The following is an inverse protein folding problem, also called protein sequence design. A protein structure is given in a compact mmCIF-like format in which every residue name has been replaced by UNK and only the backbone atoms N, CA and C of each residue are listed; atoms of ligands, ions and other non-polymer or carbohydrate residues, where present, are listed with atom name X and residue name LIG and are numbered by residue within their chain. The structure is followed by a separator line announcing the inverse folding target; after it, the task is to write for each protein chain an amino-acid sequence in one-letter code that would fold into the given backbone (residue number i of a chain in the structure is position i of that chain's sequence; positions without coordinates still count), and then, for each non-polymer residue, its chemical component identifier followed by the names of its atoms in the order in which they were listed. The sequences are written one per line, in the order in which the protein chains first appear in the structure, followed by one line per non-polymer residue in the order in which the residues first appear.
data_IF_666633426783
#
_entry.id   IF_666633426783
#
_cell.length_a   1.000
_cell.length_b   1.000
_cell.length_c   1.000
_cell.angle_alpha   90.00
_cell.angle_beta   90.00
_cell.angle_gamma   90.00
#
_symmetry.space_group_name_H-M   'P 1'
#
loop_
_entity.id
_entity.type
_entity.pdbx_description
1 polymer ?
#
# COMPACT_ATOMS: atom_id res chain seq x y z
N UNK A 1 37.81 133.54 -32.38
CA UNK A 1 36.51 132.61 -32.26
C UNK A 1 37.15 131.68 -32.81
N UNK A 2 37.29 129.93 -32.45
CA UNK A 2 36.74 129.41 -31.63
C UNK A 2 36.98 128.43 -30.68
N UNK A 3 36.65 128.10 -29.17
CA UNK A 3 37.07 127.81 -28.10
C UNK A 3 36.42 126.16 -28.41
N UNK A 4 37.42 125.03 -28.72
CA UNK A 4 36.40 123.48 -28.55
C UNK A 4 37.46 122.53 -27.80
N UNK A 5 36.26 121.82 -27.09
CA UNK A 5 37.17 120.65 -26.01
C UNK A 5 37.98 119.90 -25.82
N UNK A 6 39.08 119.47 -25.62
CA UNK A 6 39.52 118.21 -25.83
C UNK A 6 38.86 117.48 -24.45
N UNK A 7 37.98 116.79 -24.73
CA UNK A 7 37.15 116.13 -23.30
C UNK A 7 37.91 114.70 -22.78
N UNK A 8 38.06 114.58 -21.87
CA UNK A 8 38.98 114.08 -21.33
C UNK A 8 38.88 112.09 -21.07
N UNK A 9 39.27 111.73 -22.08
CA UNK A 9 39.35 109.83 -22.23
C UNK A 9 39.65 108.93 -21.51
N UNK A 10 40.53 110.04 -20.60
CA UNK A 10 41.27 109.04 -19.51
C UNK A 10 40.36 108.93 -18.14
N UNK A 11 39.58 109.18 -17.73
CA UNK A 11 38.55 108.82 -16.82
C UNK A 11 37.46 107.54 -16.98
N UNK A 12 37.17 107.62 -17.89
CA UNK A 12 35.84 107.13 -18.54
C UNK A 12 36.37 105.02 -18.29
N UNK A 13 37.80 105.00 -18.75
CA UNK A 13 38.59 103.87 -19.20
C UNK A 13 38.98 103.63 -17.80
N UNK A 14 39.51 104.32 -16.42
CA UNK A 14 39.43 103.87 -15.35
C UNK A 14 38.40 103.52 -14.64
N UNK A 15 37.22 104.12 -14.58
CA UNK A 15 36.07 103.70 -14.40
C UNK A 15 35.67 102.30 -14.87
N UNK A 16 35.85 102.00 -15.91
CA UNK A 16 35.23 101.00 -16.75
C UNK A 16 36.00 99.72 -16.09
N UNK A 17 37.50 99.78 -16.18
CA UNK A 17 38.37 99.28 -15.34
C UNK A 17 38.03 98.57 -14.18
N UNK A 18 37.65 99.64 -13.37
CA UNK A 18 36.89 99.74 -11.40
C UNK A 18 35.88 99.16 -11.89
N UNK A 19 35.08 98.97 -12.61
CA UNK A 19 33.49 98.17 -12.35
C UNK A 19 33.79 96.71 -13.05
N UNK A 20 34.90 96.66 -14.12
CA UNK A 20 35.10 95.22 -14.55
C UNK A 20 35.99 94.33 -13.72
N UNK A 21 37.00 94.93 -12.90
CA UNK A 21 37.60 94.44 -11.76
C UNK A 21 37.04 93.93 -10.55
N UNK A 22 35.65 94.75 -10.31
CA UNK A 22 35.12 95.14 -9.28
C UNK A 22 33.78 93.65 -9.49
N UNK A 23 33.46 93.42 -10.47
CA UNK A 23 32.62 92.51 -11.00
C UNK A 23 33.61 91.24 -11.16
N UNK A 24 34.78 91.28 -11.38
CA UNK A 24 35.35 89.74 -11.52
C UNK A 24 36.10 89.69 -9.92
N UNK A 25 36.28 90.39 -9.15
CA UNK A 25 36.03 90.19 -7.40
C UNK A 25 34.78 89.71 -7.09
N UNK A 26 33.71 90.19 -7.37
CA UNK A 26 32.63 89.61 -7.37
C UNK A 26 32.12 87.92 -7.65
N UNK A 27 32.70 87.72 -8.77
CA UNK A 27 32.69 86.57 -9.97
C UNK A 27 33.71 85.41 -9.46
N UNK A 28 34.73 86.00 -9.12
CA UNK A 28 35.80 84.89 -8.62
C UNK A 28 35.44 84.66 -6.81
N UNK A 29 34.83 85.77 -6.26
CA UNK A 29 34.59 85.51 -5.06
C UNK A 29 33.07 84.60 -4.66
N UNK A 30 32.66 84.83 -5.51
CA UNK A 30 30.84 83.85 -5.80
C UNK A 30 31.46 82.70 -6.01
N UNK A 31 32.52 82.42 -7.17
CA UNK A 31 32.79 81.15 -7.37
C UNK A 31 34.12 80.45 -6.21
N UNK A 32 34.55 81.29 -5.67
CA UNK A 32 35.72 80.78 -4.25
C UNK A 32 34.55 80.41 -3.17
N UNK A 33 33.57 81.37 -3.12
CA UNK A 33 32.53 80.92 -1.90
C UNK A 33 31.61 79.86 -2.39
N UNK A 34 31.38 79.55 -3.51
CA UNK A 34 30.98 78.32 -4.37
C UNK A 34 31.64 76.90 -4.10
N UNK A 35 32.74 77.08 -4.55
CA UNK A 35 33.33 76.08 -4.14
C UNK A 35 34.00 75.63 -2.71
N UNK A 36 33.75 76.35 -1.78
CA UNK A 36 33.87 76.29 -0.50
C UNK A 36 32.47 75.69 0.29
N UNK A 37 31.26 75.74 -0.38
CA UNK A 37 30.31 75.02 -0.41
C UNK A 37 30.26 73.77 -0.55
N UNK A 38 31.32 73.27 -2.00
CA UNK A 38 31.51 71.93 -2.46
C UNK A 38 32.63 71.19 -1.68
N UNK A 39 33.41 71.38 -0.67
CA UNK A 39 34.11 71.53 0.14
C UNK A 39 33.53 70.42 0.96
N UNK A 40 32.60 70.78 1.60
CA UNK A 40 31.70 69.87 1.92
C UNK A 40 30.46 69.44 1.87
N UNK A 41 30.42 69.06 0.69
CA UNK A 41 29.12 68.48 0.08
C UNK A 41 29.33 67.92 -1.49
N UNK A 42 28.80 66.73 -1.97
CA UNK A 42 28.70 66.14 -2.80
C UNK A 42 28.71 67.36 -4.60
N UNK A 43 29.54 67.10 -5.38
CA UNK A 43 29.09 68.11 -6.77
C UNK A 43 27.84 67.68 -7.46
N UNK A 44 27.51 69.04 -8.15
CA UNK A 44 26.14 68.68 -8.89
C UNK A 44 25.96 67.27 -9.70
N UNK A 45 25.21 66.91 -9.75
CA UNK A 45 24.81 65.70 -10.90
C UNK A 45 25.89 64.27 -10.25
N UNK A 46 26.07 64.09 -9.18
CA UNK A 46 26.63 62.82 -8.21
C UNK A 46 25.61 61.53 -7.94
N UNK A 47 25.78 60.59 -8.56
CA UNK A 47 24.81 59.40 -7.78
C UNK A 47 25.49 58.31 -7.50
N UNK A 48 25.17 57.77 -6.26
CA UNK A 48 25.69 56.71 -5.66
C UNK A 48 25.07 55.53 -5.59
N UNK A 49 25.02 54.16 -6.10
CA UNK A 49 24.18 53.42 -5.70
C UNK A 49 22.58 53.56 -6.23
N UNK A 50 22.56 54.23 -7.54
CA UNK A 50 21.70 54.77 -7.90
C UNK A 50 20.95 55.55 -7.75
N UNK A 51 21.34 56.24 -6.41
CA UNK A 51 20.47 57.25 -5.73
C UNK A 51 21.26 58.86 -6.00
N UNK A 52 20.72 59.83 -6.24
CA UNK A 52 21.44 61.81 -6.29
C UNK A 52 21.52 61.95 -5.01
N UNK A 53 22.86 62.22 -4.61
CA UNK A 53 23.23 62.75 -3.52
C UNK A 53 24.16 64.27 -3.91
N UNK A 54 23.67 64.79 -4.79
CA UNK A 54 24.18 66.10 -5.60
C UNK A 54 24.11 66.96 -4.45
N UNK A 55 24.76 68.15 -3.75
CA UNK A 55 24.79 68.86 -3.16
C UNK A 55 24.35 68.68 -1.47
N UNK A 56 24.71 67.31 -1.73
CA UNK A 56 24.32 66.78 0.07
C UNK A 56 25.77 66.44 1.07
N UNK A 57 25.88 66.77 2.31
CA UNK A 57 26.90 66.45 2.83
C UNK A 57 27.03 65.03 2.83
N UNK A 58 27.85 64.17 3.14
CA UNK A 58 28.80 62.85 3.32
C UNK A 58 27.19 62.13 4.15
N UNK A 59 26.99 62.95 5.43
CA UNK A 59 25.98 62.65 6.62
C UNK A 59 24.18 62.24 5.35
N UNK A 60 24.38 63.44 5.38
CA UNK A 60 23.37 63.80 4.32
C UNK A 60 23.06 62.68 3.17
N UNK A 61 23.89 62.19 2.72
CA UNK A 61 24.29 61.31 1.55
C UNK A 61 24.02 59.92 1.65
N UNK A 62 24.65 59.67 2.92
CA UNK A 62 24.56 58.16 3.81
C UNK A 62 23.20 58.16 4.19
N UNK A 63 22.47 59.31 5.12
CA UNK A 63 21.24 58.94 5.40
C UNK A 63 20.30 58.69 4.04
N UNK A 64 20.16 59.34 2.99
CA UNK A 64 19.40 59.81 1.74
C UNK A 64 19.65 58.02 0.82
N UNK A 65 20.96 57.50 1.04
CA UNK A 65 20.97 56.12 0.28
C UNK A 65 20.67 55.07 0.91
N UNK A 66 21.04 55.30 2.73
CA UNK A 66 20.24 54.05 3.56
C UNK A 66 18.99 53.91 3.14
N UNK A 67 17.89 55.38 3.38
CA UNK A 67 16.62 55.36 3.59
C UNK A 67 15.98 54.73 1.99
N UNK A 68 16.49 55.10 0.56
CA UNK A 68 16.32 54.76 -0.37
C UNK A 68 16.58 53.43 -0.86
N UNK A 69 17.73 52.51 -0.50
CA UNK A 69 18.00 51.57 -0.46
C UNK A 69 17.27 50.28 0.70
N UNK A 70 17.25 50.73 2.16
CA UNK A 70 16.70 50.22 2.59
C UNK A 70 14.89 49.99 2.44
N UNK A 71 14.67 51.18 2.08
CA UNK A 71 12.74 50.95 2.04
C UNK A 71 12.17 49.79 0.96
N UNK A 72 13.04 49.33 0.38
CA UNK A 72 12.55 48.31 -0.53
C UNK A 72 12.50 46.86 0.46
N UNK A 73 11.39 46.47 0.78
CA UNK A 73 10.92 45.27 1.46
C UNK A 73 12.02 43.87 0.92
N UNK A 74 12.03 42.55 1.10
CA UNK A 74 12.30 41.90 0.59
C UNK A 74 10.39 41.06 0.82
N UNK A 75 10.15 40.74 -0.42
CA UNK A 75 9.08 40.06 -0.83
C UNK A 75 8.93 38.56 -1.29
N UNK A 76 8.61 37.68 0.02
CA UNK A 76 8.24 36.03 -0.27
C UNK A 76 6.96 35.94 -1.04
N UNK A 77 6.72 34.90 -2.27
CA UNK A 77 5.41 34.67 -2.97
C UNK A 77 5.19 33.27 -2.62
N UNK A 78 3.80 33.07 -2.34
CA UNK A 78 3.16 32.08 -2.97
C UNK A 78 1.81 32.14 -3.40
N UNK A 79 1.69 30.99 -4.55
CA UNK A 79 0.45 30.93 -5.48
C UNK A 79 1.01 32.54 -5.81
N UNK A 80 1.90 32.85 -6.35
CA UNK A 80 2.31 34.28 -7.09
C UNK A 80 1.88 35.66 -6.14
N UNK A 81 1.55 35.24 -5.48
CA UNK A 81 0.98 36.67 -4.41
C UNK A 81 2.10 37.01 -3.37
N UNK A 82 1.96 37.87 -3.00
CA UNK A 82 3.09 38.61 -1.96
C UNK A 82 2.38 37.73 -0.26
N UNK A 83 2.73 37.03 -0.14
CA UNK A 83 2.80 36.30 1.13
C UNK A 83 3.12 37.05 2.36
N UNK A 84 4.47 37.23 2.55
CA UNK A 84 4.78 38.17 3.41
C UNK A 84 5.83 39.13 2.75
N UNK A 85 6.12 40.36 3.56
CA UNK A 85 6.72 41.35 3.18
C UNK A 85 7.88 41.45 4.28
N UNK A 86 8.85 41.84 4.29
CA UNK A 86 9.76 41.88 5.78
C UNK A 86 10.95 43.02 5.14
N UNK A 87 10.88 44.39 5.91
CA UNK A 87 11.71 45.06 5.29
C UNK A 87 13.36 44.53 5.48
N UNK A 88 13.77 45.24 4.48
CA UNK A 88 15.72 45.04 4.74
C UNK A 88 16.38 44.78 6.20
N UNK A 89 16.10 46.06 7.02
CA UNK A 89 16.56 46.41 8.25
C UNK A 89 16.29 45.07 8.89
N UNK A 90 14.91 44.56 9.33
CA UNK A 90 14.50 43.08 9.80
C UNK A 90 15.62 42.25 9.79
N UNK A 91 15.33 41.93 8.43
CA UNK A 91 16.40 40.85 7.87
C UNK A 91 18.00 40.77 8.65
N UNK A 92 18.45 41.97 9.31
CA UNK A 92 19.49 42.36 9.80
C UNK A 92 20.50 42.96 8.97
N UNK A 93 19.84 43.44 7.55
CA UNK A 93 20.66 44.29 6.68
C UNK A 93 21.28 45.79 7.29
N UNK A 94 22.28 46.05 7.47
CA UNK A 94 22.94 47.41 8.21
C UNK A 94 23.46 48.11 6.57
N UNK A 95 23.28 49.37 6.28
CA UNK A 95 23.59 50.01 5.27
C UNK A 95 24.41 51.41 5.61
N UNK A 96 25.86 51.23 6.09
CA UNK A 96 26.67 52.27 6.43
C UNK A 96 27.67 52.31 4.87
N UNK A 97 27.32 53.32 4.17
CA UNK A 97 28.12 53.97 3.50
C UNK A 97 29.21 54.82 3.40
N UNK A 98 29.10 55.49 4.94
CA UNK A 98 29.95 56.35 5.16
C UNK A 98 31.15 56.19 4.64
N UNK A 99 31.95 55.09 4.93
CA UNK A 99 33.08 54.91 4.69
C UNK A 99 33.62 55.39 3.28
N UNK A 100 33.00 54.61 2.47
CA UNK A 100 32.59 55.01 0.76
C UNK A 100 32.72 56.14 0.43
N UNK A 101 31.54 56.87 1.08
CA UNK A 101 31.24 58.32 0.86
C UNK A 101 31.74 59.36 0.88
N UNK A 102 32.92 59.19 2.36
CA UNK A 102 34.19 59.93 2.66
C UNK A 102 35.22 59.41 1.43
N UNK A 103 35.29 58.70 1.69
CA UNK A 103 36.76 58.33 0.48
C UNK A 103 36.20 59.09 -0.68
N UNK A 104 35.04 58.87 -1.36
CA UNK A 104 34.33 59.31 -2.60
C UNK A 104 34.80 60.61 -2.80
N UNK A 105 34.00 61.36 -0.94
CA UNK A 105 34.22 63.13 -1.31
C UNK A 105 35.61 63.47 -0.95
N UNK A 106 36.34 62.66 -0.40
CA UNK A 106 38.07 63.25 -0.39
C UNK A 106 38.67 63.00 -2.00
N UNK A 107 38.26 62.68 -2.72
CA UNK A 107 39.34 62.54 -3.96
C UNK A 107 38.23 63.30 -5.03
N UNK A 108 37.01 64.04 -4.39
CA UNK A 108 36.23 65.19 -5.15
C UNK A 108 37.18 66.39 -5.51
N UNK A 109 37.43 67.05 -6.77
CA UNK A 109 37.50 68.27 -6.14
C UNK A 109 36.63 69.50 -6.65
N UNK A 110 36.72 69.92 -5.42
CA UNK A 110 35.45 71.47 -5.08
C UNK A 110 35.56 72.34 -5.91
N UNK A 111 36.56 73.03 -6.89
CA UNK A 111 36.67 73.96 -7.78
C UNK A 111 36.12 73.23 -8.90
N UNK A 112 36.16 72.02 -9.28
CA UNK A 112 35.14 71.61 -10.71
C UNK A 112 33.75 71.91 -10.42
N UNK A 113 32.84 72.43 -9.92
CA UNK A 113 31.66 72.44 -9.57
C UNK A 113 31.29 72.95 -10.67
N UNK A 114 31.82 74.36 -11.77
CA UNK A 114 31.19 74.60 -12.34
C UNK A 114 30.78 73.63 -14.01
N UNK A 115 32.09 72.87 -13.85
CA UNK A 115 32.34 72.04 -15.63
C UNK A 115 31.23 70.94 -15.01
N UNK A 116 30.69 70.36 -13.35
CA UNK A 116 29.95 69.15 -13.56
C UNK A 116 28.53 69.50 -13.71
N UNK A 117 27.95 70.86 -13.59
CA UNK A 117 27.20 71.32 -14.13
C UNK A 117 26.32 71.12 -15.84
N UNK A 118 27.51 71.20 -16.66
CA UNK A 118 26.89 71.05 -17.76
C UNK A 118 27.40 69.67 -18.55
N UNK A 119 28.33 68.69 -17.56
CA UNK A 119 28.47 67.05 -17.37
C UNK A 119 27.41 66.56 -17.24
N UNK A 120 27.77 65.27 -18.24
CA UNK A 120 26.63 63.72 -17.55
C UNK A 120 26.69 63.32 -16.18
N UNK A 121 25.75 62.99 -15.80
CA UNK A 121 25.60 62.73 -14.31
C UNK A 121 27.11 61.48 -13.92
N UNK A 122 27.73 61.95 -12.73
CA UNK A 122 28.82 60.82 -12.53
C UNK A 122 28.13 59.93 -11.76
N UNK A 123 28.28 58.58 -11.87
CA UNK A 123 27.65 57.33 -11.35
C UNK A 123 29.25 56.76 -10.98
N UNK A 124 28.57 56.00 -9.67
CA UNK A 124 29.68 55.60 -8.42
C UNK A 124 28.89 54.58 -7.64
N UNK A 125 29.63 53.20 -7.71
CA UNK A 125 29.27 52.28 -6.57
C UNK A 125 30.05 52.16 -5.24
N UNK A 126 29.04 52.17 -4.27
CA UNK A 126 29.87 52.26 -3.09
C UNK A 126 29.52 51.14 -2.08
N UNK A 127 30.48 50.28 -1.69
CA UNK A 127 30.45 49.52 -0.90
C UNK A 127 29.81 49.92 0.61
N UNK A 128 28.94 49.20 1.45
CA UNK A 128 28.06 49.28 2.61
C UNK A 128 27.35 48.99 3.20
N UNK A 129 27.26 47.34 2.29
CA UNK A 129 26.17 46.87 3.14
C UNK A 129 26.63 45.57 4.12
N UNK A 130 26.31 44.97 5.05
CA UNK A 130 26.69 44.28 5.96
C UNK A 130 25.23 43.62 6.34
N UNK A 131 25.03 42.33 6.74
CA UNK A 131 24.50 41.73 7.13
C UNK A 131 24.29 41.08 8.23
N UNK A 132 23.60 40.94 9.17
CA UNK A 132 23.24 40.59 10.70
C UNK A 132 22.94 38.89 10.65
N UNK A 133 23.59 37.76 10.66
CA UNK A 133 23.25 36.27 10.47
C UNK A 133 22.27 36.29 10.93
N UNK A 134 22.72 36.31 12.29
CA UNK A 134 22.23 36.05 14.00
C UNK A 134 20.55 36.79 13.69
N UNK A 135 20.07 37.93 13.07
CA UNK A 135 18.93 38.41 13.02
C UNK A 135 18.04 37.67 11.68
N UNK A 136 19.00 37.32 10.82
CA UNK A 136 18.79 36.61 9.19
C UNK A 136 17.85 35.51 9.81
N UNK A 137 18.94 34.37 10.55
CA UNK A 137 18.24 33.06 10.93
C UNK A 137 16.93 33.86 11.78
N UNK A 138 16.96 34.37 12.58
CA UNK A 138 15.67 34.36 13.77
C UNK A 138 14.61 34.36 13.00
N UNK A 139 14.78 35.21 11.57
CA UNK A 139 13.53 35.81 10.86
C UNK A 139 12.97 34.29 10.17
N UNK A 140 14.34 34.03 9.18
CA UNK A 140 14.16 32.47 9.32
C UNK A 140 13.55 31.65 9.90
N UNK A 141 13.52 31.49 10.77
CA UNK A 141 12.59 30.57 12.30
C UNK A 141 11.18 30.98 12.11
N UNK A 142 10.79 32.39 12.08
CA UNK A 142 9.63 32.75 12.07
C UNK A 142 8.67 32.31 10.75
N UNK A 143 9.64 32.83 9.73
CA UNK A 143 9.20 31.77 8.06
C UNK A 143 8.90 30.59 8.27
N UNK A 144 9.63 29.70 8.89
CA UNK A 144 9.56 28.18 9.64
C UNK A 144 8.20 27.94 9.63
N UNK A 145 8.12 28.75 11.00
CA UNK A 145 6.73 28.71 11.53
C UNK A 145 5.44 29.14 11.10
N UNK A 146 5.80 30.19 10.65
CA UNK A 146 4.45 30.36 9.49
C UNK A 146 4.37 29.34 8.07
N UNK A 147 5.44 29.05 7.57
CA UNK A 147 4.99 28.35 6.40
C UNK A 147 4.82 26.97 6.51
N UNK A 148 4.85 26.41 8.10
CA UNK A 148 4.47 25.35 8.85
C UNK A 148 2.66 25.28 9.01
N UNK A 149 2.70 26.37 9.42
CA UNK A 149 0.91 26.72 9.02
C UNK A 149 0.29 27.01 7.97
N UNK A 150 0.91 27.53 6.93
CA UNK A 150 0.73 27.47 5.70
C UNK A 150 0.57 26.03 5.30
N UNK A 151 1.53 24.84 5.14
CA UNK A 151 1.20 23.86 4.82
C UNK A 151 -0.03 23.06 5.11
N UNK A 152 -0.72 23.27 6.68
CA UNK A 152 -1.65 22.71 6.98
C UNK A 152 -2.92 22.78 6.10
N UNK A 153 -2.72 23.96 5.23
CA UNK A 153 -4.38 24.04 4.32
C UNK A 153 -4.34 23.51 2.60
N UNK A 154 -2.68 22.78 2.44
CA UNK A 154 -1.93 22.69 1.22
C UNK A 154 -1.88 20.68 0.86
N UNK A 155 -2.23 20.32 -0.25
CA UNK A 155 -2.17 19.24 -0.90
C UNK A 155 -1.01 18.50 -0.35
N UNK A 156 -0.82 17.29 -0.04
CA UNK A 156 0.62 16.87 0.10
C UNK A 156 0.55 16.24 -0.95
N UNK A 157 1.88 15.70 -1.49
CA UNK A 157 2.88 15.20 -2.04
C UNK A 157 2.11 13.40 -1.79
N UNK A 158 2.02 12.79 -2.60
CA UNK A 158 1.47 11.40 -2.48
C UNK A 158 2.80 10.25 -2.96
N UNK A 159 3.33 9.44 -2.58
CA UNK A 159 4.30 8.51 -3.38
C UNK A 159 3.19 7.42 -3.89
N UNK A 160 3.97 6.91 -5.20
CA UNK A 160 3.64 6.12 -5.88
C UNK A 160 3.69 4.43 -5.15
N UNK A 161 2.86 3.51 -4.74
CA UNK A 161 2.61 2.53 -3.94
C UNK A 161 1.79 1.38 -4.97
N UNK A 162 2.19 0.22 -4.55
CA UNK A 162 1.83 -1.34 -4.84
C UNK A 162 0.17 -0.70 -4.93
N UNK A 163 -0.89 -1.41 -5.58
CA UNK A 163 -2.69 -1.18 -5.04
C UNK A 163 -2.80 -2.64 -5.34
N UNK A 164 -3.79 -3.22 -4.61
CA UNK A 164 -4.18 -4.11 -4.85
C UNK A 164 -5.59 -4.43 -5.87
N UNK A 165 -5.78 -4.90 -6.87
CA UNK A 165 -6.67 -5.61 -7.88
C UNK A 165 -7.51 -6.93 -7.91
N UNK A 166 -8.27 -6.91 -8.65
CA UNK A 166 -8.97 -8.31 -8.74
C UNK A 166 -8.20 -9.37 -9.12
N UNK A 167 -7.15 -8.94 -10.36
CA UNK A 167 -6.49 -9.60 -11.17
C UNK A 167 -4.86 -9.64 -10.58
N UNK A 168 -4.28 -8.92 -9.62
CA UNK A 168 -3.46 -8.72 -8.99
C UNK A 168 -2.91 -7.91 -8.49
N UNK A 169 -1.55 -7.11 -8.48
CA UNK A 169 -1.17 -6.16 -7.71
C UNK A 169 -0.90 -4.71 -9.01
N UNK A 170 -0.97 -3.53 -8.99
CA UNK A 170 -0.18 -2.81 -10.16
C UNK A 170 0.20 -1.56 -9.09
N UNK A 171 1.13 -0.63 -9.80
CA UNK A 171 1.86 0.52 -9.41
C UNK A 171 0.59 1.48 -9.17
N UNK A 172 -0.12 2.27 -8.43
CA UNK A 172 -0.43 3.34 -8.63
C UNK A 172 0.33 4.46 -8.48
N UNK A 173 0.72 5.78 -9.60
CA UNK A 173 1.79 6.33 -9.84
C UNK A 173 1.36 7.79 -8.79
N UNK A 174 2.75 8.33 -8.10
CA UNK A 174 2.61 9.15 -7.43
C UNK A 174 2.00 10.32 -7.63
N UNK A 175 1.32 11.18 -6.79
CA UNK A 175 0.74 12.79 -7.29
C UNK A 175 1.82 13.80 -6.72
N UNK A 176 1.88 14.62 -6.74
CA UNK A 176 2.54 15.79 -7.03
C UNK A 176 1.71 16.47 -5.75
N UNK A 177 1.92 17.15 -4.90
CA UNK A 177 0.97 18.03 -4.03
C UNK A 177 1.39 19.56 -4.50
N UNK A 178 1.04 20.21 -3.69
CA UNK A 178 1.59 21.83 -3.76
C UNK A 178 2.21 21.83 -2.12
N UNK A 179 2.88 20.70 -1.10
CA UNK A 179 3.19 21.43 -0.36
C UNK A 179 4.69 21.95 -0.22
N UNK A 180 4.75 22.86 0.42
CA UNK A 180 5.90 23.63 -0.13
C UNK A 180 7.25 22.87 1.13
N UNK A 181 8.49 22.15 0.52
CA UNK A 181 9.28 21.98 1.76
C UNK A 181 9.98 23.07 2.50
N UNK A 182 9.91 22.79 3.47
CA UNK A 182 10.04 24.25 4.53
C UNK A 182 11.75 24.22 4.63
N UNK A 183 12.23 23.22 4.45
CA UNK A 183 14.05 23.25 4.84
C UNK A 183 14.29 23.98 3.39
N UNK A 184 14.16 23.70 2.61
CA UNK A 184 14.66 23.96 1.27
C UNK A 184 14.04 25.20 1.06
N UNK A 185 13.03 25.36 0.81
CA UNK A 185 12.39 27.49 0.98
C UNK A 185 12.84 28.03 1.62
N UNK A 186 13.09 27.93 3.42
CA UNK A 186 13.63 27.94 4.19
C UNK A 186 15.33 28.47 3.73
N UNK A 187 16.34 27.83 3.63
CA UNK A 187 17.47 27.82 3.36
C UNK A 187 17.55 28.87 1.71
N UNK A 188 16.35 28.48 0.95
CA UNK A 188 16.86 29.64 -0.06
C UNK A 188 16.36 30.85 0.19
N UNK A 189 15.38 31.07 1.16
CA UNK A 189 15.45 32.15 1.49
C UNK A 189 16.20 32.97 1.76
N UNK A 190 16.91 32.62 3.26
CA UNK A 190 18.66 32.47 3.66
C UNK A 190 19.01 33.40 2.73
N UNK A 191 19.79 32.21 1.81
CA UNK A 191 20.49 32.56 0.94
C UNK A 191 20.43 33.88 -0.55
N UNK A 192 18.98 33.84 -0.87
CA UNK A 192 18.15 35.04 -1.81
C UNK A 192 18.91 36.06 -0.90
N UNK A 193 18.18 36.77 0.31
CA UNK A 193 18.62 37.46 1.19
C UNK A 193 20.24 37.77 1.39
N UNK A 194 20.64 36.92 1.52
CA UNK A 194 22.09 37.24 1.79
C UNK A 194 22.39 38.02 0.18
N UNK A 195 22.35 37.64 -0.95
CA UNK A 195 22.93 37.50 -2.14
C UNK A 195 22.15 38.84 -2.37
N UNK A 196 20.96 39.46 -1.75
CA UNK A 196 20.92 40.98 -2.27
C UNK A 196 19.53 40.55 -2.83
N UNK A 197 18.88 39.73 -3.22
CA UNK A 197 17.68 39.10 -3.89
C UNK A 197 16.79 40.08 -3.04
N UNK A 198 15.61 40.77 -3.86
CA UNK A 198 14.39 41.53 -3.41
C UNK A 198 13.01 40.86 -3.32
N UNK A 199 13.57 39.27 -3.63
CA UNK A 199 12.18 38.38 -3.81
C UNK A 199 12.60 37.30 -3.72
N UNK A 200 11.53 36.07 -3.37
CA UNK A 200 11.57 34.66 -3.64
C UNK A 200 9.97 34.33 -3.69
N UNK A 201 10.10 32.88 -4.50
CA UNK A 201 8.70 32.32 -5.01
C UNK A 201 8.63 30.61 -3.86
N UNK A 202 8.22 30.62 -3.39
CA UNK A 202 8.17 29.57 -2.47
C UNK A 202 7.47 28.23 -3.13
N UNK A 203 6.72 28.48 -4.21
CA UNK A 203 6.05 27.47 -4.70
C UNK A 203 7.14 26.56 -5.80
N UNK A 204 8.55 27.27 -5.96
CA UNK A 204 9.49 26.95 -6.49
C UNK A 204 10.57 25.31 -5.87
N UNK A 205 10.37 25.56 -4.73
CA UNK A 205 10.76 24.46 -3.34
C UNK A 205 9.14 23.94 -2.73
N UNK A 206 8.61 23.05 -3.59
CA UNK A 206 7.57 21.93 -3.35
C UNK A 206 8.45 20.68 -2.92
N UNK A 207 7.29 20.21 -1.91
CA UNK A 207 7.83 18.50 -1.56
C UNK A 207 7.40 17.60 -2.73
N UNK A 208 8.79 17.39 -3.07
CA UNK A 208 8.49 15.94 -4.48
C UNK A 208 8.58 14.55 -3.69
N UNK A 209 7.83 13.89 -4.62
CA UNK A 209 7.44 12.49 -4.53
C UNK A 209 8.97 11.71 -4.00
N UNK A 210 9.29 10.92 -2.99
CA UNK A 210 10.73 10.02 -2.76
C UNK A 210 10.36 8.76 -3.26
N UNK A 211 9.07 8.49 -3.88
CA UNK A 211 9.34 7.45 -4.19
C UNK A 211 8.12 7.25 -5.94
N UNK A 212 8.88 6.98 -7.07
CA UNK A 212 7.76 7.29 -8.22
C UNK A 212 7.60 6.01 -8.50
N UNK A 213 6.52 5.77 -9.92
CA UNK A 213 5.91 4.53 -10.65
C UNK A 213 7.14 3.74 -11.25
N UNK A 214 8.19 4.37 -11.56
CA UNK A 214 9.47 4.39 -11.96
C UNK A 214 10.39 3.56 -10.90
N UNK A 215 10.19 3.33 -9.56
CA UNK A 215 11.06 3.00 -8.72
C UNK A 215 11.00 1.50 -9.02
N UNK A 216 12.44 1.07 -8.78
CA UNK A 216 12.86 0.12 -9.01
C UNK A 216 12.61 -1.48 -7.79
N UNK A 217 12.58 -1.21 -6.95
CA UNK A 217 12.25 -1.64 -5.44
C UNK A 217 10.98 -1.89 -5.42
N UNK A 218 9.90 -0.75 -6.07
CA UNK A 218 8.45 -0.84 -5.90
C UNK A 218 8.08 -1.63 -7.02
N UNK A 219 8.35 -1.91 -7.87
CA UNK A 219 8.69 -2.50 -9.23
C UNK A 219 8.80 -4.14 -9.09
N UNK A 220 10.06 -4.49 -8.55
CA UNK A 220 10.10 -5.77 -7.43
C UNK A 220 9.10 -6.30 -6.55
N UNK A 221 8.83 -5.51 -5.69
CA UNK A 221 7.93 -5.77 -4.62
C UNK A 221 6.41 -6.17 -5.37
N UNK A 222 6.10 -5.49 -6.28
CA UNK A 222 4.90 -5.13 -7.16
C UNK A 222 4.86 -6.94 -7.73
N UNK A 223 6.03 -7.36 -8.29
CA UNK A 223 6.62 -8.81 -9.20
C UNK A 223 6.53 -9.74 -8.37
N UNK A 224 7.16 -9.51 -7.02
CA UNK A 224 7.09 -10.53 -6.15
C UNK A 224 5.74 -10.79 -5.38
N UNK A 225 4.80 -9.85 -5.20
CA UNK A 225 3.46 -10.12 -5.09
C UNK A 225 2.08 -10.51 -6.33
N UNK A 226 2.74 -10.04 -7.17
CA UNK A 226 2.32 -10.73 -8.59
C UNK A 226 2.57 -12.22 -8.97
N UNK A 227 3.80 -13.17 -8.57
CA UNK A 227 4.02 -14.21 -8.46
C UNK A 227 3.32 -14.76 -8.04
N UNK A 228 2.89 -14.65 -6.77
CA UNK A 228 2.35 -15.39 -5.65
C UNK A 228 0.21 -15.48 -5.83
N UNK A 229 0.46 -14.05 -6.39
CA UNK A 229 -1.06 -13.54 -6.70
C UNK A 229 -1.24 -14.46 -7.75
N UNK A 230 -1.03 -14.79 -8.64
CA UNK A 230 -1.02 -15.04 -10.22
C UNK A 230 -1.11 -16.86 -10.03
N UNK A 231 -0.23 -17.73 -8.63
CA UNK A 231 -0.15 -18.84 -9.13
C UNK A 231 -1.64 -19.97 -9.32
N UNK A 232 -1.21 -20.88 -10.14
CA UNK A 232 -2.50 -21.97 -10.22
C UNK A 232 -2.38 -22.74 -9.29
N UNK A 233 -3.38 -22.18 -8.11
CA UNK A 233 -3.71 -23.12 -6.89
C UNK A 233 -4.56 -23.99 -7.54
N UNK A 234 -4.69 -25.42 -7.62
CA UNK A 234 -6.09 -25.94 -7.59
C UNK A 234 -5.86 -27.16 -6.18
N UNK A 235 -7.16 -27.58 -6.39
CA UNK A 235 -7.34 -28.61 -5.66
C UNK A 235 -8.19 -30.02 -5.96
N UNK A 236 -7.71 -31.05 -6.17
CA UNK A 236 -8.78 -32.10 -6.04
C UNK A 236 -8.93 -32.55 -4.43
N UNK A 237 -10.69 -32.97 -4.80
CA UNK A 237 -10.97 -33.36 -3.38
C UNK A 237 -12.20 -34.15 -3.58
N UNK A 238 -12.73 -35.39 -3.44
CA UNK A 238 -13.51 -36.27 -3.79
C UNK A 238 -13.64 -36.62 -5.49
N UNK A 239 -12.44 -36.41 -5.80
CA UNK A 239 -12.58 -36.30 -7.60
C UNK A 239 -13.01 -35.20 -8.25
N UNK A 240 -13.19 -34.11 -7.72
CA UNK A 240 -13.37 -32.68 -8.35
C UNK A 240 -12.14 -32.06 -8.16
N UNK A 241 -11.85 -31.79 -9.22
CA UNK A 241 -10.65 -30.43 -9.70
C UNK A 241 -11.20 -29.03 -9.63
N UNK A 242 -10.56 -28.08 -8.70
CA UNK A 242 -11.23 -26.35 -9.29
C UNK A 242 -10.01 -26.00 -8.53
N UNK A 243 -9.92 -24.94 -9.19
CA UNK A 243 -9.02 -23.39 -8.91
C UNK A 243 -9.70 -22.81 -7.82
N UNK A 244 -8.38 -22.48 -6.71
CA UNK A 244 -9.04 -21.46 -5.97
C UNK A 244 -8.90 -20.04 -6.55
N UNK A 245 -9.76 -18.92 -6.43
CA UNK A 245 -10.14 -17.71 -7.52
C UNK A 245 -9.12 -17.44 -7.13
N UNK A 246 -8.21 -16.16 -8.27
CA UNK A 246 -7.18 -15.53 -8.24
C UNK A 246 -7.43 -13.89 -6.98
N UNK A 247 -8.71 -13.81 -7.27
CA UNK A 247 -9.32 -12.89 -6.52
C UNK A 247 -9.02 -13.26 -5.35
N UNK A 248 -9.61 -14.53 -4.35
CA UNK A 248 -9.31 -14.98 -3.33
C UNK A 248 -7.93 -14.67 -2.55
N UNK A 249 -6.67 -15.44 -3.12
CA UNK A 249 -5.46 -15.39 -2.96
C UNK A 249 -5.01 -13.95 -3.36
N UNK A 250 -5.55 -12.82 -3.91
CA UNK A 250 -5.33 -11.53 -3.82
C UNK A 250 -5.52 -10.62 -2.57
N UNK A 251 -6.96 -11.17 -1.86
CA UNK A 251 -7.51 -10.81 -0.92
C UNK A 251 -6.99 -11.39 0.35
N UNK A 252 -6.38 -12.35 0.12
CA UNK A 252 -5.63 -12.65 1.46
C UNK A 252 -4.06 -12.25 1.40
N UNK A 253 -3.42 -12.05 0.23
CA UNK A 253 -2.16 -11.47 0.14
C UNK A 253 -2.04 -10.41 0.89
N UNK A 254 -1.09 -10.26 2.47
CA UNK A 254 -0.55 -9.06 3.17
C UNK A 254 1.31 -8.98 2.53
N UNK A 255 1.24 -7.80 2.42
CA UNK A 255 2.72 -7.24 2.46
C UNK A 255 2.81 -6.18 3.79
N UNK A 256 3.78 -6.36 4.66
CA UNK A 256 4.11 -5.68 5.62
C UNK A 256 5.75 -5.46 5.54
N UNK A 257 5.63 -4.11 4.54
CA UNK A 257 6.96 -3.51 4.12
C UNK A 257 8.03 -4.66 3.74
N UNK A 258 7.82 -5.60 3.12
CA UNK A 258 8.65 -6.53 2.23
C UNK A 258 8.16 -7.78 2.82
N UNK A 259 7.79 -8.14 3.60
CA UNK A 259 7.76 -9.63 3.98
C UNK A 259 6.32 -9.68 3.78
N UNK A 260 5.85 -10.82 2.88
CA UNK A 260 4.89 -11.36 2.47
C UNK A 260 4.24 -12.53 3.89
N UNK A 261 2.88 -12.51 3.81
CA UNK A 261 1.94 -13.37 4.42
C UNK A 261 0.58 -13.48 3.68
N UNK A 262 -0.32 -14.50 4.60
CA UNK A 262 -1.67 -14.53 4.19
C UNK A 262 -2.40 -13.97 5.17
N UNK A 263 -3.43 -13.43 5.32
CA UNK A 263 -4.63 -13.42 5.84
C UNK A 263 -5.20 -14.76 6.79
N UNK A 264 -4.75 -14.80 7.62
CA UNK A 264 -5.13 -15.94 7.96
C UNK A 264 -6.50 -16.62 8.35
N UNK A 265 -7.65 -15.49 9.10
CA UNK A 265 -9.16 -15.70 8.65
C UNK A 265 -9.53 -16.23 7.68
N UNK A 266 -9.27 -15.38 6.36
CA UNK A 266 -9.76 -15.45 5.47
C UNK A 266 -9.31 -17.30 4.52
N UNK A 267 -8.19 -17.55 4.60
CA UNK A 267 -7.53 -18.65 4.62
C UNK A 267 -8.51 -19.66 5.85
N UNK A 268 -8.82 -19.50 6.36
CA UNK A 268 -9.26 -20.19 7.47
C UNK A 268 -11.09 -20.46 7.07
N UNK A 269 -11.56 -19.51 6.94
CA UNK A 269 -13.05 -19.55 6.12
C UNK A 269 -12.92 -20.14 4.94
N UNK A 270 -12.04 -20.14 4.05
CA UNK A 270 -12.11 -21.06 2.90
C UNK A 270 -11.78 -22.33 2.99
N UNK A 271 -10.23 -22.47 3.97
CA UNK A 271 -10.63 -24.20 4.58
C UNK A 271 -12.00 -24.64 5.00
N UNK A 272 -12.43 -24.00 5.71
CA UNK A 272 -14.12 -24.53 6.54
C UNK A 272 -14.69 -24.57 5.12
N UNK A 273 -14.66 -23.86 4.78
CA UNK A 273 -15.97 -23.98 4.03
C UNK A 273 -15.98 -25.23 2.58
N UNK A 274 -14.43 -25.75 2.42
CA UNK A 274 -14.61 -26.39 1.61
C UNK A 274 -15.05 -28.10 2.21
N UNK A 275 -14.55 -28.14 4.05
CA UNK A 275 -14.87 -28.71 4.74
C UNK A 275 -16.64 -28.76 4.59
N UNK A 276 -17.51 -27.83 5.15
CA UNK A 276 -18.62 -28.08 4.78
C UNK A 276 -18.92 -28.12 3.71
N UNK A 277 -18.77 -28.18 2.80
CA UNK A 277 -19.24 -28.53 0.76
C UNK A 277 -18.48 -29.76 0.70
N UNK A 278 -17.28 -30.71 1.00
CA UNK A 278 -17.03 -31.57 0.71
C UNK A 278 -16.85 -33.18 1.90
N UNK A 279 -16.89 -32.45 3.39
CA UNK A 279 -16.45 -33.55 4.20
C UNK A 279 -17.32 -34.66 3.81
N UNK A 280 -17.29 -36.38 3.92
CA UNK A 280 -18.06 -36.74 3.62
C UNK A 280 -18.41 -37.24 4.92
N UNK A 281 -17.78 -37.25 5.90
CA UNK A 281 -18.31 -36.91 7.44
C UNK A 281 -19.77 -36.74 8.07
N UNK A 282 -19.63 -35.33 7.04
CA UNK A 282 -21.11 -34.69 6.87
C UNK A 282 -22.18 -34.55 5.88
N UNK A 283 -21.54 -35.20 4.75
CA UNK A 283 -22.45 -34.80 3.61
C UNK A 283 -23.04 -36.38 3.23
N UNK A 284 -23.99 -36.46 2.60
CA UNK A 284 -24.71 -37.81 1.68
C UNK A 284 -23.36 -37.78 0.69
N UNK A 285 -23.73 -39.68 0.40
CA UNK A 285 -22.89 -39.44 -0.88
C UNK A 285 -24.28 -39.85 -2.16
N UNK A 286 -23.60 -39.17 -3.02
CA UNK A 286 -24.39 -39.37 -4.01
C UNK A 286 -24.07 -40.87 -4.82
N UNK A 287 -25.01 -41.77 -5.20
CA UNK A 287 -24.60 -43.04 -5.47
C UNK A 287 -25.72 -43.63 -7.20
N UNK A 288 -25.48 -44.49 -7.92
CA UNK A 288 -25.72 -44.82 -8.94
C UNK A 288 -26.15 -46.37 -8.39
N UNK A 289 -27.31 -46.45 -8.01
CA UNK A 289 -27.21 -48.24 -7.29
C UNK A 289 -27.97 -48.76 -8.64
N UNK A 290 -27.83 -50.31 -8.54
CA UNK A 290 -28.27 -51.36 -9.44
C UNK A 290 -29.45 -51.02 -9.88
N UNK A 291 -30.29 -51.60 -8.94
CA UNK A 291 -31.96 -51.31 -9.57
C UNK A 291 -32.90 -50.01 -9.55
N UNK A 292 -32.15 -48.70 -8.91
CA UNK A 292 -32.49 -47.61 -8.17
C UNK A 292 -32.76 -46.65 -8.99
N UNK A 293 -31.80 -46.14 -9.85
CA UNK A 293 -31.01 -45.41 -10.26
C UNK A 293 -30.13 -44.95 -9.38
N UNK A 294 -30.10 -43.13 -9.09
CA UNK A 294 -29.06 -42.44 -8.23
C UNK A 294 -30.38 -41.93 -7.14
N UNK A 295 -29.34 -42.50 -6.02
CA UNK A 295 -29.76 -42.39 -4.88
C UNK A 295 -28.59 -41.70 -3.94
N UNK A 296 -29.18 -40.96 -2.83
CA UNK A 296 -28.42 -40.41 -1.60
C UNK A 296 -28.09 -41.01 -0.67
N UNK A 297 -26.69 -41.70 -0.02
CA UNK A 297 -26.94 -42.73 0.44
C UNK A 297 -26.21 -41.99 2.14
N UNK A 298 -26.65 -41.55 2.87
CA UNK A 298 -26.05 -40.89 3.96
C UNK A 298 -24.75 -41.39 4.72
N UNK A 299 -24.08 -40.35 5.05
CA UNK A 299 -22.76 -40.31 5.77
C UNK A 299 -22.39 -41.13 6.98
N UNK A 300 -22.03 -42.34 6.46
CA UNK A 300 -21.04 -43.58 7.34
C UNK A 300 -19.66 -43.57 8.14
N UNK A 301 -19.43 -45.28 8.24
CA UNK A 301 -18.20 -45.45 9.20
C UNK A 301 -17.29 -44.36 8.09
N UNK A 302 -17.48 -44.56 6.50
CA UNK A 302 -16.19 -44.86 5.42
C UNK A 302 -16.08 -43.42 5.22
N UNK A 303 -15.37 -42.40 5.94
CA UNK A 303 -15.64 -40.90 5.34
C UNK A 303 -14.46 -40.34 5.92
N UNK A 304 -14.33 -39.11 5.36
CA UNK A 304 -13.02 -38.67 5.93
C UNK A 304 -13.41 -36.99 6.22
N UNK A 305 -13.03 -36.10 7.10
CA UNK A 305 -12.94 -34.52 7.79
C UNK A 305 -12.20 -34.24 7.34
N UNK A 306 -11.81 -32.65 6.47
CA UNK A 306 -10.46 -32.01 6.51
C UNK A 306 -10.17 -31.34 7.57
N UNK A 307 -8.70 -31.56 8.15
CA UNK A 307 -8.19 -30.82 9.26
C UNK A 307 -8.17 -29.35 9.03
N UNK A 308 -8.75 -28.84 9.19
CA UNK A 308 -8.68 -27.40 8.92
C UNK A 308 -7.11 -26.91 9.50
N UNK A 309 -7.02 -26.71 11.01
CA UNK A 309 -5.75 -26.34 11.35
C UNK A 309 -4.49 -26.79 10.38
N UNK A 310 -4.46 -28.21 10.35
CA UNK A 310 -3.10 -28.79 9.69
C UNK A 310 -3.74 -28.34 7.86
N UNK A 311 -4.40 -28.17 7.60
CA UNK A 311 -4.39 -27.66 5.77
C UNK A 311 -4.45 -26.05 6.00
N UNK A 312 -4.85 -25.60 6.57
CA UNK A 312 -4.56 -23.77 6.56
C UNK A 312 -2.93 -23.85 6.39
N UNK A 313 -1.85 -24.23 7.68
CA UNK A 313 -0.82 -24.01 7.13
C UNK A 313 -0.31 -24.53 6.00
N UNK A 314 -0.92 -25.96 5.87
CA UNK A 314 -0.11 -26.34 4.57
C UNK A 314 -0.23 -25.63 3.32
N UNK A 315 -1.61 -24.81 2.93
CA UNK A 315 -2.11 -23.84 1.91
C UNK A 315 -1.32 -22.76 2.40
N UNK A 316 -1.13 -22.14 3.32
CA UNK A 316 -0.50 -20.87 3.21
C UNK A 316 0.81 -21.18 2.58
N UNK A 317 1.26 -21.92 3.11
CA UNK A 317 2.80 -22.78 2.96
C UNK A 317 2.88 -22.83 1.46
N UNK A 318 2.30 -23.32 1.08
CA UNK A 318 2.45 -23.83 -0.22
C UNK A 318 2.22 -23.03 -1.47
N UNK A 319 0.79 -21.61 -0.89
CA UNK A 319 0.96 -20.77 -2.07
C UNK A 319 2.14 -19.37 -1.55
N UNK A 320 2.64 -19.07 -0.74
CA UNK A 320 4.02 -18.57 -0.56
C UNK A 320 4.93 -19.07 -0.95
N UNK A 321 5.12 -19.99 -1.63
CA UNK A 321 6.39 -20.68 -2.66
C UNK A 321 5.92 -19.65 -3.88
N UNK A 322 5.15 -19.34 -4.73
CA UNK A 322 4.55 -18.70 -5.66
C UNK A 322 4.86 -19.52 -6.40
N UNK A 323 4.36 -20.65 -6.33
CA UNK A 323 4.01 -21.83 -7.85
C UNK A 323 3.16 -22.41 -7.44
N UNK A 324 2.62 -23.03 -9.29
CA UNK A 324 1.72 -23.42 -9.63
C UNK A 324 1.78 -24.78 -8.92
N UNK A 325 0.43 -25.09 -8.08
CA UNK A 325 0.34 -27.03 -7.77
C UNK A 325 -1.46 -27.25 -7.47
N UNK A 326 -1.10 -28.67 -7.75
CA UNK A 326 -2.47 -29.43 -7.42
C UNK A 326 -2.51 -29.96 -5.85
N UNK A 327 -3.04 -30.02 -5.01
CA UNK A 327 -2.88 -30.90 -3.61
C UNK A 327 -4.31 -31.66 -3.49
N UNK A 328 -4.67 -32.51 -2.71
CA UNK A 328 -5.87 -32.49 -2.04
C UNK A 328 -5.73 -32.53 -0.49
N UNK A 329 -6.95 -31.87 0.35
CA UNK A 329 -6.86 -31.53 1.78
C UNK A 329 -6.06 -32.83 2.79
N UNK A 330 -5.47 -32.32 3.65
CA UNK A 330 -4.88 -33.13 4.64
C UNK A 330 -6.60 -33.49 5.36
N UNK A 331 -6.98 -34.97 5.55
CA UNK A 331 -8.10 -35.32 6.22
C UNK A 331 -7.89 -36.52 7.32
N UNK A 332 -8.60 -36.22 8.26
CA UNK A 332 -8.64 -37.04 8.92
C UNK A 332 -9.97 -38.01 8.92
N UNK A 333 -9.22 -39.73 8.62
CA UNK A 333 -10.64 -40.69 8.33
C UNK A 333 -10.30 -41.85 7.94
N UNK A 334 -11.22 -42.42 7.21
CA UNK A 334 -10.85 -43.87 6.93
C UNK A 334 -9.94 -44.22 5.55
N UNK A 335 -10.34 -42.94 4.75
CA UNK A 335 -9.29 -43.01 3.57
C UNK A 335 -9.08 -41.17 3.36
N UNK A 336 -8.31 -40.94 2.15
CA UNK A 336 -7.72 -39.70 1.96
C UNK A 336 -8.76 -39.07 0.91
N UNK A 337 -9.09 -37.82 0.71
CA UNK A 337 -9.52 -37.09 -0.08
C UNK A 337 -9.13 -37.24 -1.62
N UNK A 338 -8.13 -37.59 -2.19
CA UNK A 338 -7.50 -37.35 -3.26
C UNK A 338 -7.72 -38.20 -4.38
N UNK A 339 -9.19 -39.23 -4.25
CA UNK A 339 -9.91 -39.93 -5.34
C UNK A 339 -11.44 -39.99 -4.74
N UNK A 340 -12.42 -39.71 -5.58
CA UNK A 340 -13.70 -40.37 -5.08
C UNK A 340 -13.84 -41.61 -3.70
N UNK A 341 -14.72 -40.87 -2.97
CA UNK A 341 -14.90 -42.08 -1.40
C UNK A 341 -15.60 -43.47 -2.27
N UNK A 342 -16.40 -43.03 -3.47
CA UNK A 342 -16.37 -44.77 -4.15
C UNK A 342 -16.12 -44.57 -5.34
N UNK A 343 -15.47 -45.64 -5.60
CA UNK A 343 -15.14 -46.15 -6.72
C UNK A 343 -15.55 -47.25 -7.80
N UNK A 344 -14.45 -48.13 -8.39
CA UNK A 344 -15.04 -49.14 -9.09
C UNK A 344 -15.44 -50.70 -8.09
N UNK A 345 -14.60 -50.72 -6.74
CA UNK A 345 -15.31 -51.69 -6.25
C UNK A 345 -15.49 -51.66 -4.93
N UNK A 346 -16.47 -52.30 -4.47
CA UNK A 346 -17.57 -51.47 -3.61
C UNK A 346 -18.93 -52.78 -3.21
N UNK A 347 -19.57 -52.67 -1.83
CA UNK A 347 -21.00 -53.90 -1.44
C UNK A 347 -21.67 -52.79 -1.67
N UNK A 348 -22.67 -52.77 -2.42
CA UNK A 348 -23.87 -52.40 -2.82
C UNK A 348 -25.64 -53.08 -1.86
N UNK A 349 -25.83 -52.79 -0.93
CA UNK A 349 -26.76 -53.36 0.25
C UNK A 349 -28.06 -52.19 -0.52
N UNK A 350 -28.94 -52.90 -0.84
CA UNK A 350 -30.28 -52.64 -1.04
C UNK A 350 -31.13 -52.65 -0.68
N UNK A 351 -31.52 -52.14 0.62
CA UNK A 351 -32.61 -52.33 1.75
C UNK A 351 -33.91 -52.71 1.19
N UNK A 352 -34.36 -51.37 0.52
CA UNK A 352 -35.60 -51.75 -0.25
C UNK A 352 -36.05 -53.61 -1.33
N UNK A 353 -34.97 -53.18 -2.14
CA UNK A 353 -34.84 -54.56 -2.59
C UNK A 353 -34.61 -56.09 -1.83
N UNK A 354 -33.96 -55.59 -0.76
CA UNK A 354 -33.42 -56.91 0.17
C UNK A 354 -32.23 -57.84 -0.65
N UNK A 355 -31.16 -56.99 -1.12
CA UNK A 355 -30.44 -57.20 -2.09
C UNK A 355 -29.24 -57.19 -2.01
N UNK A 356 -27.91 -57.86 -2.19
CA UNK A 356 -26.36 -57.14 -2.35
C UNK A 356 -26.09 -57.69 -3.38
N UNK A 357 -25.17 -56.39 -3.75
CA UNK A 357 -23.73 -57.12 -4.64
C UNK A 357 -22.64 -56.49 -4.10
N UNK A 358 -21.86 -57.45 -4.82
CA UNK A 358 -20.80 -57.01 -4.75
C UNK A 358 -20.04 -56.96 -6.18
N UNK A 359 -19.14 -55.69 -6.32
CA UNK A 359 -19.09 -55.01 -7.20
C UNK A 359 -17.43 -54.60 -7.37
N UNK A 360 -16.60 -55.75 -8.18
CA UNK A 360 -15.03 -55.49 -8.08
C UNK A 360 -14.50 -55.05 -9.97
N UNK A 361 -14.02 -53.91 -9.67
CA UNK A 361 -13.70 -53.24 -10.69
C UNK A 361 -14.48 -52.72 -11.66
N UNK A 362 -15.86 -52.50 -11.50
CA UNK A 362 -16.78 -51.89 -12.13
C UNK A 362 -17.79 -52.94 -12.22
N UNK A 363 -17.78 -54.42 -12.18
CA UNK A 363 -18.47 -55.39 -12.58
C UNK A 363 -19.06 -56.17 -11.39
N UNK A 364 -20.38 -56.61 -11.31
CA UNK A 364 -20.55 -57.68 -10.61
C UNK A 364 -20.11 -58.87 -10.76
N UNK A 365 -19.43 -58.97 -9.20
CA UNK A 365 -18.86 -60.14 -8.85
C UNK A 365 -19.53 -61.38 -8.42
N UNK A 366 -20.56 -60.95 -7.55
CA UNK A 366 -21.58 -61.59 -6.71
C UNK A 366 -22.34 -60.99 -6.47
N UNK A 367 -23.75 -61.56 -6.43
CA UNK A 367 -25.03 -60.74 -6.14
C UNK A 367 -25.79 -62.14 -5.46
N UNK A 368 -26.36 -61.52 -4.14
CA UNK A 368 -27.69 -62.17 -3.42
C UNK A 368 -28.50 -61.54 -2.89
N UNK A 369 -29.65 -62.28 -2.64
CA UNK A 369 -30.58 -62.03 -1.60
C UNK A 369 -30.34 -61.89 -0.40
N UNK A 370 -30.60 -60.76 0.39
CA UNK A 370 -30.72 -61.10 2.10
C UNK A 370 -31.87 -60.99 2.57
N UNK A 371 -31.52 -60.80 4.01
CA UNK A 371 -32.20 -60.64 5.28
C UNK A 371 -31.51 -59.49 5.83
N UNK A 372 -32.14 -57.86 5.39
CA UNK A 372 -32.06 -57.05 6.70
C UNK A 372 -32.32 -57.05 8.35
N UNK A 373 -31.91 -55.76 8.87
CA UNK A 373 -32.89 -55.74 10.86
C UNK A 373 -34.52 -55.65 10.54
N UNK A 374 -34.90 -56.24 11.65
CA UNK A 374 -35.88 -56.09 11.51
C UNK A 374 -36.92 -54.76 11.64
N UNK A 375 -37.63 -54.02 11.44
CA UNK A 375 -38.62 -53.19 11.91
C UNK A 375 -38.15 -52.23 13.47
N UNK A 376 -37.71 -52.99 14.10
CA UNK A 376 -37.87 -52.81 15.90
C UNK A 376 -36.07 -52.64 15.97
N UNK A 377 -35.15 -52.80 14.77
CA UNK A 377 -33.57 -52.90 14.72
C UNK A 377 -33.22 -52.22 13.66
N UNK A 378 -33.15 -51.99 12.90
CA UNK A 378 -33.48 -51.84 11.23
C UNK A 378 -31.99 -51.80 11.13
N UNK A 379 -31.74 -52.39 10.09
CA UNK A 379 -29.91 -51.85 9.16
C UNK A 379 -29.95 -50.36 8.96
N UNK A 380 -29.32 -49.76 9.81
CA UNK A 380 -28.91 -48.20 9.51
C UNK A 380 -28.12 -48.11 7.98
N UNK A 381 -28.69 -47.33 7.34
CA UNK A 381 -28.33 -46.91 6.10
C UNK A 381 -26.82 -46.06 6.18
N UNK A 382 -26.47 -46.32 5.00
CA UNK A 382 -24.56 -45.36 5.50
C UNK A 382 -23.59 -45.68 4.05
N UNK A 383 -22.65 -45.00 3.89
CA UNK A 383 -21.60 -44.99 3.68
C UNK A 383 -20.48 -45.97 4.52
N UNK A 384 -20.31 -47.23 4.78
CA UNK A 384 -19.41 -47.72 5.60
C UNK A 384 -18.81 -48.40 4.60
N UNK A 385 -17.90 -49.33 5.48
CA UNK A 385 -16.55 -50.15 4.72
C UNK A 385 -16.74 -51.13 5.65
N UNK A 386 -16.02 -52.51 5.09
CA UNK A 386 -15.43 -53.64 6.19
C UNK A 386 -14.34 -52.90 6.48
N UNK A 387 -13.76 -53.04 7.88
CA UNK A 387 -13.20 -52.77 8.94
C UNK A 387 -12.32 -53.65 9.54
N UNK A 388 -12.90 -54.73 9.66
CA UNK A 388 -12.00 -56.16 10.02
C UNK A 388 -12.89 -57.48 9.05
N UNK A 389 -12.03 -58.50 9.54
CA UNK A 389 -12.68 -59.83 8.53
C UNK A 389 -11.98 -60.89 10.00
N UNK A 390 -13.54 -61.31 10.50
CA UNK A 390 -13.50 -62.41 11.09
C UNK A 390 -13.98 -63.77 11.29
N UNK A 391 -13.35 -65.30 11.12
CA UNK A 391 -13.57 -66.28 10.98
C UNK A 391 -14.59 -67.06 12.62
N UNK A 392 -15.32 -67.74 12.81
CA UNK A 392 -16.32 -68.47 13.73
C UNK A 392 -16.41 -67.34 14.73
N UNK A 393 -17.21 -66.51 14.71
CA UNK A 393 -17.10 -65.04 15.50
C UNK A 393 -18.40 -65.81 15.97
N UNK A 394 -18.40 -65.68 17.44
CA UNK A 394 -20.07 -65.40 18.08
C UNK A 394 -20.25 -63.87 18.40
N UNK A 395 -21.52 -63.84 17.53
CA UNK A 395 -22.25 -62.36 17.65
C UNK A 395 -23.04 -62.26 19.22
N UNK A 396 -22.86 -61.23 20.30
CA UNK A 396 -24.00 -61.38 21.20
C UNK A 396 -24.16 -59.87 20.89
N UNK A 397 -26.02 -59.93 21.97
CA UNK A 397 -26.55 -58.99 21.91
C UNK A 397 -27.68 -58.67 22.48
N UNK A 398 -28.54 -58.32 22.72
CA UNK A 398 -29.78 -57.73 23.47
C UNK A 398 -31.08 -58.43 22.72
N UNK A 399 -32.00 -59.24 22.25
CA UNK A 399 -33.32 -59.72 22.13
C UNK A 399 -34.30 -58.18 22.90
N UNK A 400 -35.45 -58.00 21.46
CA UNK A 400 -36.56 -56.75 22.01
C UNK A 400 -36.96 -56.97 23.05
N UNK A 401 -37.13 -58.02 24.04
CA UNK A 401 -37.46 -58.39 25.59
C UNK A 401 -36.36 -58.62 26.29
N UNK A 402 -35.42 -57.68 26.32
CA UNK A 402 -34.17 -57.81 27.13
C UNK A 402 -33.04 -58.96 27.24
N UNK A 403 -33.74 -60.35 26.80
CA UNK A 403 -32.85 -61.40 26.76
C UNK A 403 -31.42 -61.26 26.16
N UNK A 404 -30.21 -61.89 26.42
CA UNK A 404 -29.27 -62.24 25.68
C UNK A 404 -29.59 -62.95 24.58
N UNK A 405 -28.48 -62.33 23.47
CA UNK A 405 -28.83 -63.74 22.51
C UNK A 405 -27.10 -64.38 22.32
N UNK A 406 -26.78 -64.88 21.91
CA UNK A 406 -25.05 -65.00 21.29
C UNK A 406 -25.89 -66.39 20.09
N UNK A 407 -25.27 -65.62 18.85
CA UNK A 407 -25.42 -65.89 17.21
C UNK A 407 -23.72 -66.58 16.85
N UNK A 408 -23.26 -67.63 16.49
CA UNK A 408 -22.39 -67.77 15.94
C UNK A 408 -22.61 -68.08 14.67
N UNK A 409 -21.40 -67.17 13.95
CA UNK A 409 -21.24 -67.26 12.83
C UNK A 409 -19.87 -67.45 12.14
N UNK A 410 -20.09 -68.09 10.93
CA UNK A 410 -18.81 -68.86 10.26
C UNK A 410 -17.61 -67.54 9.74
N UNK A 411 -18.53 -66.42 9.04
CA UNK A 411 -17.72 -65.50 8.63
C UNK A 411 -18.55 -63.85 8.54
N UNK A 412 -17.44 -63.28 9.28
CA UNK A 412 -18.15 -61.67 9.87
C UNK A 412 -17.56 -60.54 8.99
N UNK A 413 -17.98 -59.83 8.67
CA UNK A 413 -17.62 -58.41 8.17
C UNK A 413 -17.94 -57.14 8.83
N UNK A 414 -17.49 -56.71 10.36
CA UNK A 414 -18.35 -55.49 10.68
C UNK A 414 -18.25 -54.09 9.65
N UNK A 415 -19.51 -53.71 9.44
CA UNK A 415 -19.11 -52.37 8.64
C UNK A 415 -19.26 -50.88 9.56
N UNK A 416 -19.57 -50.89 10.65
CA UNK A 416 -20.47 -49.94 11.93
C UNK A 416 -19.28 -50.12 12.93
N UNK A 417 -19.79 -48.88 13.72
CA UNK A 417 -19.72 -49.06 15.37
C UNK A 417 -20.54 -49.37 16.28
N UNK A 418 -21.76 -49.76 15.83
CA UNK A 418 -22.70 -50.22 16.97
C UNK A 418 -22.65 -51.76 16.67
N UNK A 419 -21.91 -52.76 16.17
CA UNK A 419 -22.34 -54.13 15.90
C UNK A 419 -22.87 -54.26 14.63
N UNK A 420 -23.12 -53.80 13.53
CA UNK A 420 -23.65 -54.08 12.31
C UNK A 420 -22.20 -54.57 11.48
N UNK A 421 -22.87 -55.84 10.52
CA UNK A 421 -21.62 -56.35 9.70
C UNK A 421 -22.68 -57.07 8.74
N UNK A 422 -22.03 -57.92 7.68
CA UNK A 422 -22.51 -58.65 7.07
C UNK A 422 -21.81 -60.43 7.38
N UNK A 423 -22.93 -61.05 7.55
CA UNK A 423 -22.37 -62.76 8.17
C UNK A 423 -23.10 -63.75 7.28
N UNK A 424 -23.14 -65.00 7.64
CA UNK A 424 -23.49 -66.29 7.37
C UNK A 424 -24.91 -66.39 8.09
N UNK A 425 -26.14 -67.04 7.69
CA UNK A 425 -27.09 -66.45 8.51
C UNK A 425 -27.74 -68.60 8.37
N UNK A 426 -27.22 -69.41 8.56
CA UNK A 426 -27.79 -70.80 8.46
C UNK A 426 -28.57 -70.92 8.90
N UNK A 427 -29.20 -70.77 9.74
CA UNK A 427 -30.96 -70.38 10.34
C UNK A 427 -31.88 -69.52 9.59
N UNK A 428 -31.36 -69.06 8.53
CA UNK A 428 -32.58 -68.33 7.73
C UNK A 428 -32.80 -69.42 6.72
N UNK A 429 -33.84 -69.63 6.46
CA UNK A 429 -34.18 -70.74 5.39
C UNK A 429 -34.67 -70.03 3.90
N UNK A 430 -34.77 -68.81 4.09
CA UNK A 430 -35.15 -68.13 2.69
C UNK A 430 -34.45 -66.51 2.87
N UNK A 431 -34.14 -65.80 1.13
CA UNK A 431 -33.95 -64.56 1.35
C UNK A 431 -34.55 -63.69 0.72
N UNK A 432 -34.53 -62.25 0.45
CA UNK A 432 -35.17 -61.48 -0.04
C UNK A 432 -36.56 -60.97 -0.11
N UNK A 433 -37.37 -60.63 -0.67
CA UNK A 433 -38.37 -60.25 -0.66
C UNK A 433 -39.39 -59.18 0.78
N UNK A 434 -39.88 -59.55 1.63
CA UNK A 434 -40.38 -59.18 3.01
C UNK A 434 -39.73 -59.87 4.12
N UNK A 435 -38.87 -60.50 4.05
CA UNK A 435 -38.63 -61.15 5.50
C UNK A 435 -38.06 -60.65 6.54
N UNK A 436 -37.59 -59.56 6.02
CA UNK A 436 -36.97 -58.69 7.16
C UNK A 436 -38.16 -58.17 8.01
N UNK A 437 -39.20 -58.14 7.48
CA UNK A 437 -40.41 -57.48 8.36
C UNK A 437 -40.91 -58.68 9.29
N UNK A 438 -40.62 -59.89 9.52
CA UNK A 438 -41.08 -61.32 10.20
C UNK A 438 -39.60 -62.00 11.05
N UNK A 439 -39.07 -62.17 10.38
CA UNK A 439 -37.63 -62.28 10.25
C UNK A 439 -36.26 -61.88 10.33
N UNK A 440 -36.73 -60.63 10.27
CA UNK A 440 -35.18 -59.61 10.32
C UNK A 440 -33.71 -59.62 11.33
N UNK A 441 -33.39 -59.42 11.06
CA UNK A 441 -31.86 -59.67 12.39
C UNK A 441 -32.02 -58.62 13.38
N UNK A 442 -31.24 -58.12 14.11
CA UNK A 442 -30.89 -57.50 14.90
C UNK A 442 -30.06 -55.95 14.34
N UNK A 443 -30.16 -55.95 12.87
CA UNK A 443 -29.51 -54.53 12.23
C UNK A 443 -28.49 -55.33 11.45
N UNK A 444 -27.66 -56.24 11.56
CA UNK A 444 -26.75 -57.13 10.56
C UNK A 444 -27.20 -57.38 9.12
N UNK A 445 -26.53 -57.76 7.99
CA UNK A 445 -26.98 -57.70 6.99
C UNK A 445 -27.04 -59.46 6.86
N UNK A 446 -28.25 -60.56 7.16
CA UNK A 446 -27.91 -62.39 6.95
C UNK A 446 -27.91 -62.38 5.67
N UNK A 447 -26.87 -63.32 5.11
CA UNK A 447 -26.50 -63.53 4.09
C UNK A 447 -26.48 -64.95 3.44
N UNK A 448 -26.72 -65.96 2.63
CA UNK A 448 -26.96 -67.03 2.51
C UNK A 448 -25.22 -67.49 3.01
N UNK A 449 -25.19 -69.19 3.60
CA UNK A 449 -24.01 -69.71 3.84
C UNK A 449 -22.84 -69.54 2.58
N UNK A 450 -23.53 -70.09 2.11
CA UNK A 450 -22.52 -70.39 0.48
C UNK A 450 -21.99 -69.01 0.08
N UNK A 451 -22.79 -67.91 0.10
CA UNK A 451 -22.59 -67.25 -0.74
C UNK A 451 -21.62 -65.98 -0.06
N UNK A 452 -22.08 -66.24 1.52
CA UNK A 452 -21.19 -65.68 2.69
C UNK A 452 -19.75 -65.85 2.56
N UNK A 453 -19.45 -67.03 2.46
CA UNK A 453 -17.94 -67.88 2.37
C UNK A 453 -17.29 -67.18 0.90
N UNK A 454 -18.00 -67.14 -0.38
CA UNK A 454 -17.40 -66.74 -1.28
C UNK A 454 -17.01 -65.34 -1.34
N UNK A 455 -18.28 -64.93 -0.96
CA UNK A 455 -17.95 -63.09 -0.50
C UNK A 455 -16.90 -62.86 0.23
N UNK A 456 -16.49 -63.33 1.35
CA UNK A 456 -15.36 -63.27 2.45
C UNK A 456 -14.44 -63.45 1.63
N UNK A 457 -14.03 -64.60 1.14
CA UNK A 457 -12.83 -64.69 0.12
C UNK A 457 -12.29 -63.89 -1.22
N UNK A 458 -13.63 -63.02 -1.42
CA UNK A 458 -13.01 -62.19 -2.55
C UNK A 458 -13.22 -60.23 -1.88
N UNK A 459 -13.45 -60.18 -0.74
CA UNK A 459 -13.47 -58.99 -0.24
C UNK A 459 -12.15 -58.37 0.64
N UNK A 460 -11.52 -57.53 0.10
CA UNK A 460 -10.72 -56.80 1.13
C UNK A 460 -10.93 -56.16 2.34
N UNK A 461 -10.06 -55.98 3.25
CA UNK A 461 -10.37 -55.35 4.70
C UNK A 461 -10.25 -53.57 3.94
N UNK A 462 -11.35 -53.28 4.24
CA UNK A 462 -10.88 -51.55 3.33
C UNK A 462 -12.12 -51.26 2.50
N UNK A 463 -12.99 -52.11 2.19
CA UNK A 463 -14.02 -52.26 0.38
C UNK A 463 -14.73 -51.27 1.37
N UNK A 464 -14.86 -50.44 0.30
CA UNK A 464 -16.63 -49.80 0.82
C UNK A 464 -18.08 -50.07 0.84
N UNK A 465 -18.97 -50.27 1.88
CA UNK A 465 -20.26 -51.02 1.82
C UNK A 465 -21.24 -50.02 1.95
N UNK A 466 -22.25 -49.61 0.98
CA UNK A 466 -22.98 -48.58 0.84
C UNK A 466 -24.75 -49.54 0.98
N UNK A 467 -25.21 -48.78 1.87
CA UNK A 467 -26.44 -49.25 2.36
C UNK A 467 -27.61 -48.31 2.31
N UNK A 468 -28.21 -48.50 1.82
CA UNK A 468 -29.51 -47.53 1.76
C UNK A 468 -30.88 -48.41 1.17
#
# INVERSE_FOLDING_TARGET
MTRNEKRNSRSRTRIGVIVVLGLLVVLVGGYTIRSTYYAQRFLPNTVVNGVKINNLTVSEANRKITRELSDSPFLIKINNENWKEINRKDLGWQNDYLPGLKALQKKQNPFSWGMQLVSAAEKKDVDGNTLDETKLNAVGEAVRAELTQTNTTRTATENAKVTRTNEGFEITPEKQGNTIDIDAAVDAFKEAAKNGKHDIDFDNYLTKPTITKDDPELKKTMDKMNAVAKIKANYNINGENFQIPTADINSWLIDDNGTMSLDQEKVTAYVTSLGEKYNTSSKPTEFNSTRRGKVSVPAGTYSWTINTSAEVVALTKQILEGKDFTRSPIVTGATTADKPLIDKTYIEVDLQNQHMWYYKDGKVALETDIVSGKPSSPTPPGVNYVWSKETNKTLKGKNDDGTDYASPVKYWMPIDWTGVGLHDSDWQPEYGGELWKTRGSHGCVNTPPDVMSRLFDMVEVGTPVLVF
#
